data_IF_572537140231
#
_entry.id   IF_572537140231
#
_cell.length_a   1.000
_cell.length_b   1.000
_cell.length_c   1.000
_cell.angle_alpha   90.00
_cell.angle_beta   90.00
_cell.angle_gamma   90.00
#
_symmetry.space_group_name_H-M   'P 1'
#
loop_
_entity.id
_entity.type
_entity.pdbx_description
1 polymer ?
#
# COMPACT_ATOMS: atom_id res chain seq x y z
N UNK A 1 48.87 42.01 -32.60
CA UNK A 1 49.13 42.78 -33.75
C UNK A 1 49.44 41.89 -34.46
N UNK A 2 47.97 41.87 -35.74
CA UNK A 2 47.14 43.29 -36.22
C UNK A 2 46.02 42.93 -35.24
N UNK A 3 44.98 42.68 -36.28
CA UNK A 3 44.16 43.03 -37.08
C UNK A 3 42.60 42.75 -37.14
N UNK A 4 41.98 43.36 -38.51
CA UNK A 4 40.90 43.49 -38.63
C UNK A 4 39.74 42.43 -38.05
N UNK A 5 38.36 42.81 -37.53
CA UNK A 5 37.64 43.49 -38.13
C UNK A 5 36.43 42.84 -38.61
N UNK A 6 34.80 43.16 -38.79
CA UNK A 6 33.85 42.36 -39.20
C UNK A 6 33.24 43.01 -40.70
N UNK A 7 32.36 42.51 -40.92
CA UNK A 7 30.92 42.99 -41.85
C UNK A 7 29.96 42.03 -42.27
N UNK A 8 28.92 41.83 -41.95
CA UNK A 8 27.97 41.75 -42.47
C UNK A 8 27.70 40.54 -43.40
N UNK A 9 26.55 39.65 -43.22
CA UNK A 9 25.16 39.96 -43.59
C UNK A 9 24.91 39.55 -44.70
N UNK A 10 23.83 38.36 -45.20
CA UNK A 10 23.32 38.52 -46.18
C UNK A 10 21.46 38.03 -45.74
N UNK A 11 20.39 38.93 -46.27
CA UNK A 11 19.15 38.51 -46.17
C UNK A 11 18.36 37.61 -47.47
N UNK A 12 17.57 36.92 -47.23
CA UNK A 12 16.80 36.13 -48.01
C UNK A 12 15.41 35.88 -47.52
N UNK A 13 14.65 36.43 -47.35
CA UNK A 13 13.10 36.84 -47.93
C UNK A 13 12.26 35.49 -48.46
N UNK A 14 11.88 35.12 -48.06
CA UNK A 14 10.19 35.60 -48.19
C UNK A 14 9.16 35.00 -49.22
N UNK A 15 8.52 33.68 -49.44
CA UNK A 15 7.01 33.52 -49.44
C UNK A 15 6.77 32.40 -48.80
N UNK A 16 5.55 32.94 -48.22
CA UNK A 16 4.30 33.12 -48.36
C UNK A 16 3.56 31.23 -48.86
N UNK A 17 2.40 30.87 -48.90
CA UNK A 17 1.44 30.79 -48.06
C UNK A 17 0.74 29.39 -47.87
N UNK A 18 -0.35 29.62 -47.28
CA UNK A 18 -2.27 28.32 -47.40
C UNK A 18 -1.03 27.33 -47.02
N UNK A 19 -1.97 26.76 -46.01
CA UNK A 19 -3.27 27.31 -45.49
C UNK A 19 -4.06 26.37 -44.09
N UNK A 20 -4.56 27.02 -43.17
CA UNK A 20 -5.35 26.34 -42.23
C UNK A 20 -6.35 25.69 -42.79
N UNK A 21 -6.94 24.54 -42.63
CA UNK A 21 -8.11 23.62 -42.05
C UNK A 21 -8.21 23.58 -40.89
N UNK A 22 -8.97 24.60 -40.49
CA UNK A 22 -10.07 24.69 -39.41
C UNK A 22 -10.79 23.72 -39.47
N UNK A 23 -10.74 22.25 -38.26
CA UNK A 23 -11.92 21.19 -38.59
C UNK A 23 -11.68 20.88 -36.79
N UNK A 24 -12.97 20.89 -35.72
CA UNK A 24 -13.27 20.78 -34.82
C UNK A 24 -13.79 19.25 -34.34
N UNK A 25 -13.13 18.15 -34.35
CA UNK A 25 -14.18 17.28 -34.00
C UNK A 25 -13.60 16.46 -32.63
N UNK A 26 -13.85 16.64 -32.13
CA UNK A 26 -13.94 15.83 -30.44
C UNK A 26 -14.11 14.50 -30.77
N UNK A 27 -13.91 13.36 -31.38
CA UNK A 27 -14.61 12.21 -31.21
C UNK A 27 -14.02 11.22 -30.40
N UNK A 28 -14.86 10.89 -29.37
CA UNK A 28 -14.67 10.29 -27.72
C UNK A 28 -14.74 9.17 -28.39
N UNK A 29 -13.24 8.63 -28.23
CA UNK A 29 -13.03 6.90 -28.75
C UNK A 29 -13.04 6.31 -26.98
N UNK A 30 -13.94 5.94 -26.99
CA UNK A 30 -13.93 5.20 -25.46
C UNK A 30 -13.05 3.58 -25.54
N UNK A 31 -11.71 3.66 -25.75
CA UNK A 31 -10.75 2.51 -25.86
C UNK A 31 -10.46 2.28 -23.95
N UNK A 32 -11.67 1.31 -23.57
CA UNK A 32 -11.68 0.52 -22.05
C UNK A 32 -10.12 -0.51 -22.24
N UNK A 33 -8.94 -0.18 -22.37
CA UNK A 33 -8.47 -0.93 -22.86
C UNK A 33 -7.47 -1.31 -21.13
N UNK A 34 -7.94 -2.69 -20.46
CA UNK A 34 -7.55 -3.16 -19.14
C UNK A 34 -6.08 -2.94 -19.15
N UNK A 35 -5.69 -1.96 -18.66
CA UNK A 35 -4.17 -1.86 -18.12
C UNK A 35 -3.73 -2.49 -16.82
N UNK A 36 -3.81 -3.71 -17.05
CA UNK A 36 -3.00 -4.69 -16.01
C UNK A 36 -1.90 -3.74 -15.87
N UNK A 37 -1.51 -3.20 -14.47
CA UNK A 37 -0.32 -2.23 -13.76
C UNK A 37 0.33 -3.22 -13.46
N UNK A 38 1.59 -4.09 -14.05
CA UNK A 38 2.55 -4.86 -13.99
C UNK A 38 3.41 -4.05 -13.15
N UNK A 39 3.70 -3.51 -11.83
CA UNK A 39 4.30 -3.28 -10.90
C UNK A 39 5.69 -4.72 -10.48
N UNK A 40 6.31 -4.47 -11.80
CA UNK A 40 7.55 -4.96 -11.76
C UNK A 40 8.63 -4.25 -11.50
N UNK A 41 8.42 -3.66 -9.66
CA UNK A 41 9.41 -3.12 -9.21
C UNK A 41 10.74 -3.32 -8.41
N UNK A 42 11.18 -3.82 -9.60
CA UNK A 42 12.90 -3.96 -9.12
C UNK A 42 13.70 -3.70 -7.80
N UNK A 43 13.72 -4.79 -6.64
CA UNK A 43 14.14 -3.77 -5.63
C UNK A 43 15.89 -2.86 -5.97
N UNK A 44 15.58 -2.20 -5.37
CA UNK A 44 16.82 -0.83 -5.30
C UNK A 44 17.78 -1.11 -3.88
N UNK A 45 18.34 -2.29 -4.04
CA UNK A 45 19.02 -2.02 -2.37
C UNK A 45 20.15 -1.60 -2.78
N UNK A 46 20.82 -0.10 -2.60
CA UNK A 46 21.74 0.87 -2.40
C UNK A 46 22.89 -0.11 -2.19
N UNK A 47 24.20 0.01 -2.47
CA UNK A 47 25.26 -1.18 -2.27
C UNK A 47 25.75 -0.16 -0.86
N UNK A 48 25.75 -0.96 0.29
CA UNK A 48 26.40 -0.91 1.66
C UNK A 48 28.08 -0.86 1.47
N UNK A 49 28.36 0.56 1.51
CA UNK A 49 30.31 0.72 1.47
C UNK A 49 30.56 2.51 1.02
N UNK A 50 29.46 3.00 0.58
CA UNK A 50 29.67 4.17 0.43
C UNK A 50 30.02 5.40 1.21
N UNK A 51 31.16 6.24 0.70
CA UNK A 51 31.38 7.48 2.11
C UNK A 51 30.22 8.41 2.11
N UNK A 52 30.00 9.11 3.14
CA UNK A 52 28.97 9.85 3.84
C UNK A 52 28.63 10.79 2.82
N UNK A 53 30.02 11.20 2.53
CA UNK A 53 29.67 12.62 1.10
C UNK A 53 29.38 12.38 -0.02
N UNK A 54 28.79 11.03 -0.45
CA UNK A 54 28.42 10.56 -1.33
C UNK A 54 27.25 10.24 -1.90
N UNK A 55 26.23 10.23 -1.19
CA UNK A 55 25.02 9.47 -0.59
C UNK A 55 24.03 10.66 -1.60
N UNK A 56 23.27 10.44 -2.09
CA UNK A 56 21.89 11.09 -2.93
C UNK A 56 21.03 11.70 -2.05
N UNK A 57 20.90 12.91 -2.04
CA UNK A 57 20.18 13.97 -1.30
C UNK A 57 18.76 14.09 -2.13
N UNK A 58 18.27 14.05 -1.21
CA UNK A 58 16.53 14.29 -2.03
C UNK A 58 16.28 15.51 -1.20
N UNK A 59 15.18 16.49 -1.49
CA UNK A 59 14.21 18.00 -0.99
C UNK A 59 13.34 17.27 -0.55
N UNK A 60 12.87 17.59 0.74
CA UNK A 60 11.40 17.57 1.20
C UNK A 60 10.50 18.37 0.59
N UNK A 61 9.84 17.53 -0.10
CA UNK A 61 8.38 18.47 -0.23
C UNK A 61 6.98 19.00 0.36
N UNK A 62 7.76 19.43 1.59
CA UNK A 62 6.71 19.83 2.85
C UNK A 62 7.64 20.48 3.96
N UNK A 63 8.86 20.41 4.06
CA UNK A 63 9.63 21.78 4.45
C UNK A 63 11.14 21.92 4.35
N UNK A 64 11.32 21.68 2.46
CA UNK A 64 12.45 22.09 2.10
C UNK A 64 13.60 22.04 2.09
N UNK A 65 14.09 21.18 3.43
CA UNK A 65 15.11 20.72 3.94
C UNK A 65 15.52 19.87 2.76
N UNK A 66 16.97 19.97 2.55
CA UNK A 66 17.48 18.55 1.76
C UNK A 66 17.28 17.26 3.10
N UNK A 67 17.43 15.88 2.54
CA UNK A 67 17.75 14.68 3.05
C UNK A 67 18.99 13.72 2.33
N UNK A 68 19.62 12.97 3.12
CA UNK A 68 19.82 12.16 2.51
C UNK A 68 19.66 10.42 2.73
N UNK A 69 20.24 9.28 2.42
CA UNK A 69 19.47 8.35 2.86
C UNK A 69 19.80 8.04 4.04
N UNK A 70 18.89 6.80 4.36
CA UNK A 70 18.95 6.30 5.82
C UNK A 70 18.45 4.57 5.64
N UNK A 71 18.90 4.02 6.70
CA UNK A 71 18.79 2.41 6.44
C UNK A 71 16.97 2.56 6.50
N UNK A 72 16.13 2.93 6.90
CA UNK A 72 14.72 2.89 6.90
C UNK A 72 14.10 2.53 5.73
N UNK A 73 15.29 3.31 4.56
CA UNK A 73 14.00 3.32 3.68
C UNK A 73 15.25 2.74 2.03
N UNK A 74 15.82 1.72 2.33
CA UNK A 74 16.36 0.73 1.96
C UNK A 74 15.07 -0.10 0.62
N UNK A 75 13.90 -0.68 1.05
CA UNK A 75 13.14 -0.88 0.10
C UNK A 75 12.48 0.25 -0.32
N UNK A 76 12.28 1.04 -0.64
CA UNK A 76 11.51 2.49 -1.11
C UNK A 76 12.25 3.65 -0.81
N UNK A 77 13.70 3.86 -1.77
CA UNK A 77 14.33 5.41 -1.56
C UNK A 77 13.29 5.98 -2.56
N UNK A 78 13.14 5.44 -3.70
CA UNK A 78 12.32 5.86 -4.88
C UNK A 78 11.24 6.91 -4.41
N UNK A 79 10.39 6.29 -3.67
CA UNK A 79 8.91 6.43 -3.49
C UNK A 79 9.12 7.87 -2.53
N UNK A 80 10.14 7.83 -1.84
CA UNK A 80 10.35 8.41 -0.93
C UNK A 80 10.88 10.01 -0.99
N UNK A 81 9.63 10.82 -0.62
CA UNK A 81 9.66 12.68 -0.98
C UNK A 81 9.58 13.45 0.07
N UNK A 82 9.87 12.96 1.13
CA UNK A 82 9.48 13.42 2.60
C UNK A 82 10.63 12.81 3.80
N UNK A 83 11.35 13.93 4.57
CA UNK A 83 12.59 13.79 5.32
C UNK A 83 12.11 12.96 6.50
N UNK A 84 10.80 12.65 7.12
CA UNK A 84 10.15 12.61 8.16
C UNK A 84 9.02 12.19 8.82
N UNK A 85 8.49 11.40 9.35
CA UNK A 85 6.95 11.10 9.75
C UNK A 85 6.25 12.21 9.86
N UNK A 86 6.50 13.28 10.64
CA UNK A 86 5.82 14.55 10.54
C UNK A 86 5.67 14.81 9.31
N UNK A 87 6.36 15.42 8.31
CA UNK A 87 6.14 15.90 7.15
C UNK A 87 5.62 14.81 5.94
N UNK A 88 5.44 13.16 6.80
CA UNK A 88 4.49 12.51 5.83
C UNK A 88 3.26 12.86 6.59
N UNK A 89 2.85 12.69 7.44
CA UNK A 89 1.65 13.08 8.49
C UNK A 89 1.16 14.08 7.75
N UNK A 90 1.80 15.41 7.73
CA UNK A 90 1.31 16.69 6.90
C UNK A 90 1.05 16.67 6.01
N UNK A 91 1.50 16.22 5.15
CA UNK A 91 1.27 15.80 3.62
C UNK A 91 0.19 14.73 3.39
N UNK A 92 -0.27 13.80 4.25
CA UNK A 92 -1.38 12.78 4.59
C UNK A 92 -2.86 14.06 4.94
N UNK A 93 -2.54 14.75 6.07
CA UNK A 93 -3.68 16.03 6.31
C UNK A 93 -4.02 16.76 5.44
N UNK A 94 -3.29 17.17 4.69
CA UNK A 94 -3.48 18.14 3.51
C UNK A 94 -4.27 17.93 2.64
N UNK A 95 -4.17 16.60 2.26
CA UNK A 95 -4.45 15.67 1.26
C UNK A 95 -5.78 15.17 1.52
N UNK A 96 -6.24 15.43 2.93
CA UNK A 96 -7.99 15.09 3.12
C UNK A 96 -8.55 16.26 3.52
N UNK A 97 -8.10 17.32 3.96
CA UNK A 97 -8.77 18.42 3.77
C UNK A 97 -9.12 18.93 2.22
N UNK A 98 -7.85 18.57 1.63
CA UNK A 98 -8.33 19.19 -0.37
C UNK A 98 -9.56 18.00 -1.29
N UNK A 99 -9.96 16.87 -0.19
CA UNK A 99 -10.74 15.89 -0.42
C UNK A 99 -11.56 15.62 0.21
N UNK A 100 -12.08 16.80 1.21
CA UNK A 100 -13.21 17.39 2.19
C UNK A 100 -13.88 18.35 1.25
N UNK A 101 -13.59 19.20 0.45
CA UNK A 101 -14.56 20.03 -0.24
C UNK A 101 -14.92 19.74 -1.32
N UNK A 102 -15.19 19.15 -1.96
CA UNK A 102 -15.53 18.31 -3.23
C UNK A 102 -16.59 17.51 -2.87
N UNK A 103 -17.73 18.09 -1.90
CA UNK A 103 -18.54 17.09 -1.48
C UNK A 103 -20.11 17.66 -0.77
N UNK A 104 -19.92 19.21 -0.87
CA UNK A 104 -21.10 20.03 -0.79
C UNK A 104 -21.88 20.75 -1.95
N UNK A 105 -22.16 20.21 -2.93
CA UNK A 105 -23.19 20.95 -3.96
C UNK A 105 -24.31 20.78 -3.23
N UNK A 106 -25.39 21.53 -3.29
CA UNK A 106 -26.68 21.88 -2.82
C UNK A 106 -27.50 20.88 -3.11
N UNK A 107 -28.41 19.43 -2.92
CA UNK A 107 -29.30 18.87 -3.22
C UNK A 107 -30.34 19.90 -2.69
N UNK A 108 -31.09 20.52 -3.27
CA UNK A 108 -32.11 21.24 -2.89
C UNK A 108 -33.45 20.52 -3.06
N UNK A 109 -34.71 20.57 -1.73
CA UNK A 109 -36.11 20.07 -2.01
C UNK A 109 -36.51 19.97 -3.40
N UNK A 110 -36.75 18.51 -3.31
CA UNK A 110 -37.88 17.78 -4.29
C UNK A 110 -39.00 17.28 -3.46
N UNK A 111 -39.83 17.24 -2.64
CA UNK A 111 -41.11 17.14 -1.82
C UNK A 111 -42.03 16.62 -2.78
N UNK A 112 -42.14 16.09 -3.66
CA UNK A 112 -43.38 15.55 -4.08
C UNK A 112 -43.42 14.81 -5.28
N UNK A 113 -43.25 13.01 -4.73
CA UNK A 113 -44.41 12.09 -5.34
C UNK A 113 -44.61 10.84 -4.55
N UNK A 114 -45.64 10.21 -4.35
CA UNK A 114 -46.16 9.21 -4.06
C UNK A 114 -46.04 8.76 -2.29
N UNK A 115 -47.02 8.52 -1.92
CA UNK A 115 -46.88 7.75 -0.39
C UNK A 115 -47.89 6.48 -0.63
N UNK A 116 -46.74 5.49 -0.91
CA UNK A 116 -46.66 4.07 -0.44
C UNK A 116 -45.86 4.29 0.64
N UNK A 117 -46.06 3.74 1.86
CA UNK A 117 -45.68 3.78 2.80
C UNK A 117 -44.50 2.43 2.87
N UNK A 118 -43.16 2.86 2.62
CA UNK A 118 -41.95 2.19 2.55
C UNK A 118 -41.93 1.30 3.99
N UNK A 119 -41.86 -0.31 4.35
CA UNK A 119 -41.72 -0.47 5.69
C UNK A 119 -40.23 0.69 6.06
N UNK A 120 -40.01 1.00 7.23
CA UNK A 120 -39.57 1.92 7.39
C UNK A 120 -37.97 2.03 7.33
N UNK A 121 -37.42 3.33 6.96
CA UNK A 121 -36.17 3.54 6.63
C UNK A 121 -35.82 3.46 8.19
N UNK A 122 -36.15 4.09 9.25
CA UNK A 122 -35.55 3.59 10.26
C UNK A 122 -35.13 1.89 10.80
N UNK A 123 -35.91 0.90 10.35
CA UNK A 123 -35.99 0.14 10.97
C UNK A 123 -34.84 -0.88 9.68
N UNK A 124 -34.24 -0.86 8.55
CA UNK A 124 -33.81 -0.50 7.32
C UNK A 124 -31.99 -0.20 8.16
N UNK A 125 -32.63 0.91 8.79
CA UNK A 125 -30.83 1.84 8.96
C UNK A 125 -30.66 1.28 10.50
N UNK A 126 -31.97 0.68 11.15
CA UNK A 126 -31.31 -0.05 12.65
C UNK A 126 -30.55 -1.36 12.41
N UNK A 127 -30.98 -2.28 11.66
CA UNK A 127 -30.19 -3.26 10.91
C UNK A 127 -29.28 -3.47 11.26
N UNK A 128 -28.89 -1.89 10.00
CA UNK A 128 -27.34 -1.92 9.80
C UNK A 128 -26.47 -1.27 10.96
N UNK A 129 -27.46 -0.69 11.64
CA UNK A 129 -26.71 -0.56 13.14
C UNK A 129 -26.18 -1.69 13.80
N UNK A 130 -27.10 -2.42 14.03
CA UNK A 130 -27.03 -3.72 14.82
C UNK A 130 -26.23 -4.38 13.94
N UNK A 131 -26.09 -4.87 12.78
CA UNK A 131 -25.13 -5.58 12.42
C UNK A 131 -23.56 -4.83 12.67
N UNK A 132 -23.13 -3.70 12.39
CA UNK A 132 -22.42 -2.90 12.62
C UNK A 132 -22.04 -2.90 14.13
N UNK A 133 -22.79 -2.92 15.10
CA UNK A 133 -22.60 -3.31 16.28
C UNK A 133 -22.15 -4.84 16.24
N UNK A 134 -22.81 -5.74 16.04
CA UNK A 134 -22.26 -7.22 15.85
C UNK A 134 -20.80 -7.37 15.74
N UNK A 135 -21.04 -6.94 14.39
CA UNK A 135 -19.28 -6.62 13.59
C UNK A 135 -18.82 -6.24 14.51
N UNK A 136 -18.63 -5.31 15.25
CA UNK A 136 -17.28 -4.71 16.58
C UNK A 136 -17.31 -5.84 17.82
N UNK A 137 -18.40 -6.33 18.03
CA UNK A 137 -18.47 -6.76 19.19
C UNK A 137 -17.69 -8.56 18.58
N UNK A 138 -18.14 -9.04 17.95
CA UNK A 138 -16.95 -10.60 17.27
C UNK A 138 -15.37 -9.95 16.85
N UNK A 139 -15.39 -8.69 16.71
CA UNK A 139 -14.31 -8.24 16.58
C UNK A 139 -13.37 -7.92 17.94
N UNK A 140 -14.40 -7.35 18.70
CA UNK A 140 -14.07 -6.88 20.19
C UNK A 140 -13.10 -8.60 20.64
N UNK A 141 -14.37 -9.81 20.98
CA UNK A 141 -14.11 -10.82 21.19
C UNK A 141 -12.56 -11.49 20.67
N UNK A 142 -12.89 -11.98 19.47
CA UNK A 142 -11.02 -12.20 18.80
C UNK A 142 -10.00 -11.08 19.68
N UNK A 143 -10.19 -10.37 19.47
CA UNK A 143 -9.56 -9.66 20.10
C UNK A 143 -8.83 -9.99 22.08
N UNK A 144 -10.07 -9.96 22.68
CA UNK A 144 -9.99 -10.38 23.61
C UNK A 144 -9.66 -11.86 23.86
N UNK A 145 -9.77 -12.53 23.02
CA UNK A 145 -9.01 -14.16 23.09
C UNK A 145 -7.44 -14.30 22.92
N UNK A 146 -6.85 -12.89 21.80
CA UNK A 146 -5.85 -13.06 21.27
C UNK A 146 -5.15 -12.69 22.45
N UNK A 147 -5.41 -11.89 23.64
CA UNK A 147 -5.09 -11.50 24.92
C UNK A 147 -4.88 -12.61 25.62
N UNK A 148 -5.99 -13.14 26.17
CA UNK A 148 -5.88 -13.95 27.20
C UNK A 148 -4.77 -15.47 26.77
N UNK A 149 -4.46 -15.61 25.31
CA UNK A 149 -3.41 -16.54 24.59
C UNK A 149 -2.23 -16.06 24.91
N UNK A 150 -2.18 -14.51 25.17
CA UNK A 150 -0.64 -14.11 25.74
C UNK A 150 -0.28 -13.78 27.32
N UNK A 151 -1.72 -14.23 27.73
CA UNK A 151 -1.25 -13.95 29.37
C UNK A 151 -1.53 -15.12 30.11
N UNK A 152 -1.09 -16.39 29.60
CA UNK A 152 -1.55 -17.86 30.01
C UNK A 152 -3.12 -18.42 30.03
N UNK A 153 -3.85 -17.71 29.91
CA UNK A 153 -4.94 -17.31 30.16
C UNK A 153 -5.91 -18.30 28.89
N UNK A 154 -5.58 -18.37 28.03
CA UNK A 154 -5.66 -19.42 26.76
C UNK A 154 -6.17 -20.76 26.98
N UNK A 155 -6.93 -21.87 26.46
CA UNK A 155 -7.18 -22.90 26.27
C UNK A 155 -5.66 -23.34 25.53
N UNK A 156 -5.27 -24.63 26.72
CA UNK A 156 -3.88 -25.14 26.17
C UNK A 156 -3.77 -26.00 25.14
N UNK A 157 -4.59 -26.67 24.55
CA UNK A 157 -4.65 -27.24 23.70
C UNK A 157 -4.01 -26.70 22.43
N UNK A 158 -4.58 -25.93 22.09
CA UNK A 158 -4.62 -24.75 21.19
C UNK A 158 -3.20 -24.39 20.96
N UNK A 159 -2.58 -25.26 20.13
CA UNK A 159 -1.05 -25.02 19.47
C UNK A 159 -0.24 -26.41 19.06
N UNK A 160 -1.10 -27.66 20.32
CA UNK A 160 -0.22 -29.01 20.32
C UNK A 160 -0.17 -29.71 18.98
N UNK A 161 0.54 -30.62 18.37
CA UNK A 161 0.70 -31.46 17.45
C UNK A 161 0.94 -32.40 17.75
N UNK A 162 0.59 -33.34 16.56
CA UNK A 162 0.72 -34.91 17.02
C UNK A 162 2.10 -35.74 17.10
N UNK A 163 2.55 -36.54 17.50
CA UNK A 163 3.89 -36.83 17.56
C UNK A 163 4.10 -38.23 16.12
N UNK A 164 4.31 -38.28 15.20
CA UNK A 164 4.35 -39.42 13.65
C UNK A 164 4.76 -40.48 14.36
N UNK A 165 5.08 -41.13 15.55
CA UNK A 165 5.47 -42.04 15.88
C UNK A 165 4.75 -42.47 17.12
N UNK A 166 3.67 -42.07 18.09
CA UNK A 166 3.05 -42.47 19.20
C UNK A 166 1.80 -41.44 19.06
N UNK A 167 1.36 -40.51 18.45
CA UNK A 167 0.56 -39.45 18.32
C UNK A 167 -0.23 -38.48 19.45
N UNK A 168 0.86 -38.81 20.75
CA UNK A 168 0.70 -37.93 21.51
C UNK A 168 0.56 -36.50 20.98
N UNK A 169 -0.50 -35.36 21.55
CA UNK A 169 -0.40 -34.11 21.31
C UNK A 169 0.68 -33.04 22.27
N UNK A 170 1.47 -32.53 21.81
CA UNK A 170 2.86 -32.15 22.25
C UNK A 170 3.29 -30.75 21.69
N UNK A 171 3.20 -29.85 22.45
CA UNK A 171 4.03 -28.82 21.83
C UNK A 171 5.16 -28.16 20.84
N UNK A 172 6.42 -28.97 21.23
CA UNK A 172 7.72 -29.22 20.75
C UNK A 172 7.57 -30.66 20.01
N UNK A 173 7.92 -30.74 19.14
CA UNK A 173 8.52 -31.74 18.08
C UNK A 173 9.81 -31.26 17.09
N UNK A 174 10.86 -32.05 17.11
CA UNK A 174 12.17 -32.49 16.66
C UNK A 174 11.28 -32.86 15.36
N UNK A 175 12.22 -32.49 14.13
CA UNK A 175 12.31 -32.80 12.57
C UNK A 175 12.94 -33.68 12.23
N UNK A 176 12.86 -35.31 11.87
CA UNK A 176 13.58 -36.16 11.72
C UNK A 176 13.53 -36.62 10.22
N UNK A 177 14.30 -37.68 9.94
CA UNK A 177 14.18 -38.65 8.93
C UNK A 177 14.15 -39.82 9.05
N UNK A 178 13.26 -40.78 9.67
CA UNK A 178 13.55 -41.75 10.49
C UNK A 178 12.90 -43.39 10.12
N UNK A 179 12.89 -42.96 8.40
CA UNK A 179 13.05 -44.20 7.81
C UNK A 179 13.84 -43.73 6.10
N UNK A 180 14.55 -45.54 6.11
CA UNK A 180 15.13 -45.17 4.37
C UNK A 180 14.06 -44.38 2.72
N UNK A 181 12.67 -43.94 3.30
CA UNK A 181 11.81 -42.83 2.76
C UNK A 181 13.18 -41.79 2.41
N UNK A 182 13.72 -40.98 3.60
CA UNK A 182 13.59 -40.04 4.30
C UNK A 182 13.22 -38.64 4.01
N UNK A 183 11.19 -39.37 4.42
CA UNK A 183 10.82 -38.87 4.63
C UNK A 183 10.56 -37.79 6.19
N UNK A 184 10.18 -36.71 6.16
CA UNK A 184 10.47 -35.69 7.35
C UNK A 184 9.01 -35.61 8.53
N UNK A 185 9.42 -36.91 9.22
CA UNK A 185 8.21 -36.89 10.55
C UNK A 185 8.25 -36.12 11.42
N UNK A 186 7.68 -35.84 12.26
CA UNK A 186 7.40 -34.75 13.43
C UNK A 186 7.41 -35.55 14.30
N UNK A 187 8.45 -35.82 15.54
CA UNK A 187 9.02 -36.45 16.60
C UNK A 187 8.98 -35.71 18.04
N UNK A 188 8.03 -36.07 18.67
CA UNK A 188 8.31 -35.52 20.17
C UNK A 188 9.73 -36.03 21.01
N UNK A 189 10.27 -35.11 22.06
CA UNK A 189 11.31 -35.36 22.38
C UNK A 189 11.21 -36.74 23.19
N UNK A 190 10.67 -37.06 23.73
CA UNK A 190 10.90 -38.97 24.36
C UNK A 190 10.51 -40.09 23.21
N UNK A 191 10.18 -39.28 22.34
CA UNK A 191 10.41 -40.51 21.01
C UNK A 191 11.24 -40.48 20.17
N UNK A 192 12.42 -39.16 19.95
CA UNK A 192 13.43 -38.59 19.55
C UNK A 192 14.62 -39.86 19.69
N UNK A 193 15.59 -40.44 21.47
CA UNK A 193 16.38 -41.69 21.00
C UNK A 193 16.15 -42.69 20.60
N UNK A 194 14.89 -42.99 20.20
CA UNK A 194 14.48 -44.24 19.11
C UNK A 194 14.82 -44.36 17.41
N UNK A 195 14.58 -43.03 17.14
CA UNK A 195 14.81 -42.92 15.72
C UNK A 195 16.17 -42.14 15.17
N UNK A 196 17.17 -41.39 16.17
CA UNK A 196 18.45 -41.15 16.04
C UNK A 196 19.59 -41.58 16.13
#
# INVERSE_FOLDING_TARGET
HPCAAATLSLQGQLTSAWALPTNRHLCYASGALSLKAARGGGKGKMPNGMKKENLPQKICVTCNRPFTWRKKWEKCWDEVTTCSKSCNAQRRRARQLTNGESGSESGEDDRSRSRTPPRSVDEASRAQADEKAARKEAKKAVKAERRAKRQGTGDPSTGQKSCSLCEKQVDLLVRCQVDTSKEWKMVCGPCWPSVS
#
